data_IF_923833525325
#
_entry.id   IF_923833525325
#
_cell.length_a   1.000
_cell.length_b   1.000
_cell.length_c   1.000
_cell.angle_alpha   90.00
_cell.angle_beta   90.00
_cell.angle_gamma   90.00
#
_symmetry.space_group_name_H-M   'P 1'
#
loop_
_entity.id
_entity.type
_entity.pdbx_description
1 polymer ?
#
# COMPACT_ATOMS: atom_id res chain seq x y z
N UNK A 1 -21.52 13.43 3.10
CA UNK A 1 -21.00 12.04 2.94
C UNK A 1 -20.39 11.78 1.53
N UNK A 2 -21.14 12.74 0.76
CA UNK A 2 -19.65 12.97 -1.04
C UNK A 2 -18.70 13.75 -0.90
N UNK A 3 -19.00 14.66 0.24
CA UNK A 3 -17.55 15.55 0.10
C UNK A 3 -16.20 14.69 0.58
N UNK A 4 -16.66 14.10 1.56
CA UNK A 4 -15.47 13.19 2.00
C UNK A 4 -15.05 11.87 1.43
N UNK A 5 -15.98 11.08 0.63
CA UNK A 5 -15.25 10.03 -0.34
C UNK A 5 -14.67 10.28 -1.54
N UNK A 6 -15.13 11.51 -1.76
CA UNK A 6 -14.45 12.44 -3.30
C UNK A 6 -12.45 12.51 -2.69
N UNK A 7 -12.20 13.17 -1.91
CA UNK A 7 -10.60 13.51 -1.40
C UNK A 7 -10.23 11.47 -1.32
N UNK A 8 -10.84 10.77 -0.57
CA UNK A 8 -10.14 9.59 -0.03
C UNK A 8 -9.89 9.01 -1.31
N UNK A 9 -10.72 8.44 -2.90
CA UNK A 9 -10.82 7.97 -3.96
C UNK A 9 -9.59 8.53 -4.42
N UNK A 10 -9.63 10.40 -4.61
CA UNK A 10 -8.77 10.86 -5.18
C UNK A 10 -7.24 9.99 -4.71
N UNK A 11 -6.89 9.72 -3.70
CA UNK A 11 -5.87 9.63 -2.84
C UNK A 11 -5.27 8.12 -3.21
N UNK A 12 -6.06 6.96 -3.55
CA UNK A 12 -5.27 5.69 -3.90
C UNK A 12 -5.50 5.99 -5.41
N UNK A 13 -6.30 6.53 -6.45
CA UNK A 13 -5.37 6.79 -7.43
C UNK A 13 -4.27 7.71 -7.50
N UNK A 14 -3.97 8.54 -7.21
CA UNK A 14 -2.66 9.22 -7.07
C UNK A 14 -1.22 8.49 -6.68
N UNK A 15 -1.77 7.45 -5.92
CA UNK A 15 -0.81 6.18 -4.92
C UNK A 15 -0.55 5.38 -5.65
N UNK A 16 -1.76 5.07 -5.98
CA UNK A 16 -1.84 3.92 -7.38
C UNK A 16 -0.67 4.04 -8.54
N UNK A 17 -0.65 5.14 -9.34
CA UNK A 17 -0.30 5.96 -10.37
C UNK A 17 1.56 6.20 -9.87
N UNK A 18 1.44 6.92 -8.84
CA UNK A 18 2.80 6.95 -8.60
C UNK A 18 3.54 5.67 -8.44
N UNK A 19 3.10 4.66 -7.55
CA UNK A 19 3.97 3.53 -7.56
C UNK A 19 4.50 2.86 -8.74
N UNK A 20 3.02 2.81 -9.66
CA UNK A 20 3.32 2.34 -11.22
C UNK A 20 4.14 3.43 -11.83
N UNK A 21 4.49 4.50 -11.52
CA UNK A 21 6.03 5.28 -12.50
C UNK A 21 7.47 4.97 -11.66
N UNK A 22 7.20 4.33 -10.25
CA UNK A 22 8.20 4.26 -10.01
C UNK A 22 9.09 2.77 -9.67
N UNK A 23 8.16 1.48 -10.22
CA UNK A 23 8.09 0.29 -10.44
C UNK A 23 8.67 0.48 -11.96
N UNK A 24 7.82 1.07 -12.89
CA UNK A 24 8.20 1.59 -14.71
C UNK A 24 9.92 2.08 -14.19
N UNK A 25 10.24 3.04 -13.76
CA UNK A 25 11.93 3.47 -13.51
C UNK A 25 13.09 2.65 -12.46
N UNK A 26 12.68 1.33 -12.24
CA UNK A 26 13.31 0.31 -11.06
C UNK A 26 13.70 -0.89 -11.80
N UNK A 27 13.49 -0.53 -13.97
CA UNK A 27 13.62 -1.63 -14.45
C UNK A 27 14.26 -1.20 -15.97
N UNK A 28 14.87 -1.34 -16.79
CA UNK A 28 14.74 -1.42 -18.30
C UNK A 28 13.95 -1.46 -19.32
N UNK A 29 13.85 -1.10 -20.07
CA UNK A 29 12.38 -1.41 -21.00
C UNK A 29 12.15 -2.99 -21.23
N UNK A 30 13.09 -3.61 -21.56
CA UNK A 30 12.98 -4.99 -22.04
C UNK A 30 12.68 -5.79 -20.63
N UNK A 31 12.03 -5.49 -19.34
CA UNK A 31 12.20 -6.49 -18.26
C UNK A 31 10.89 -5.60 -17.55
N UNK A 32 9.90 -4.79 -18.01
CA UNK A 32 8.71 -3.82 -17.75
C UNK A 32 8.02 -4.73 -17.91
N UNK A 33 7.87 -5.78 -18.47
CA UNK A 33 6.29 -6.72 -18.63
C UNK A 33 6.21 -7.63 -17.50
N UNK A 34 7.25 -7.75 -17.11
CA UNK A 34 7.78 -8.97 -15.89
C UNK A 34 7.64 -8.27 -14.62
N UNK A 35 8.03 -6.79 -14.39
CA UNK A 35 8.00 -6.49 -13.34
C UNK A 35 6.82 -5.52 -12.72
N UNK A 36 5.97 -5.13 -14.07
CA UNK A 36 4.80 -4.94 -13.82
C UNK A 36 3.64 -6.37 -13.07
N UNK A 37 3.58 -6.89 -13.95
CA UNK A 37 3.33 -8.59 -13.26
C UNK A 37 3.94 -8.66 -11.79
N UNK A 38 4.88 -8.80 -11.78
CA UNK A 38 4.99 -8.80 -10.18
C UNK A 38 4.67 -7.77 -9.09
N UNK A 39 4.38 -6.86 -9.56
CA UNK A 39 3.85 -5.64 -8.66
C UNK A 39 1.76 -5.66 -8.75
N UNK A 40 1.69 -6.27 -9.99
CA UNK A 40 0.37 -6.93 -10.00
C UNK A 40 -0.06 -8.02 -9.07
N UNK A 41 0.45 -8.74 -8.85
CA UNK A 41 0.55 -9.94 -8.22
C UNK A 41 1.05 -9.32 -7.03
N UNK A 42 1.70 -8.89 -6.34
CA UNK A 42 1.97 -8.45 -5.07
C UNK A 42 0.47 -7.57 -4.80
N UNK A 43 0.17 -6.97 -5.18
CA UNK A 43 -0.73 -6.12 -5.16
C UNK A 43 -2.02 -6.75 -5.04
N UNK A 44 -2.35 -8.33 -5.27
CA UNK A 44 -3.48 -8.76 -5.30
C UNK A 44 -3.70 -9.61 -4.25
N UNK A 45 -2.11 -10.09 -4.00
CA UNK A 45 -2.22 -10.86 -2.79
C UNK A 45 -2.16 -9.77 -1.70
N UNK A 46 -1.71 -8.23 -1.66
CA UNK A 46 -2.17 -7.51 -0.40
C UNK A 46 -3.57 -7.05 -0.45
N UNK A 47 -4.64 -7.41 -1.34
CA UNK A 47 -5.85 -7.21 -1.62
C UNK A 47 -6.56 -8.43 -1.10
N UNK A 48 -6.16 -9.56 -1.07
CA UNK A 48 -6.47 -10.54 0.06
C UNK A 48 -6.30 -10.93 1.65
N UNK A 49 -4.87 -10.36 1.92
CA UNK A 49 -4.45 -10.19 2.87
C UNK A 49 -5.24 -9.26 3.88
N UNK A 50 -5.51 -8.02 3.47
CA UNK A 50 -5.85 -7.44 3.74
C UNK A 50 -7.24 -6.92 4.81
N UNK A 51 -8.23 -7.47 4.03
CA UNK A 51 -9.77 -8.12 4.55
C UNK A 51 -9.58 -9.04 5.34
N UNK A 52 -8.62 -10.14 5.61
CA UNK A 52 -8.73 -11.27 6.05
C UNK A 52 -8.31 -10.95 7.16
N UNK A 53 -7.01 -10.12 7.94
CA UNK A 53 -6.25 -9.50 8.67
C UNK A 53 -6.58 -8.62 9.35
N UNK A 54 -7.62 -7.76 8.56
CA UNK A 54 -8.48 -6.89 9.07
C UNK A 54 -9.69 -7.29 9.75
N UNK A 55 -10.51 -8.21 9.19
CA UNK A 55 -11.29 -8.64 9.66
C UNK A 55 -11.26 -9.79 10.72
N UNK A 56 -10.34 -10.40 10.90
CA UNK A 56 -9.91 -11.34 11.99
C UNK A 56 -9.70 -10.43 13.01
N UNK A 57 -9.12 -9.55 13.26
CA UNK A 57 -8.41 -8.59 13.82
C UNK A 57 -9.51 -7.69 14.48
N UNK A 58 -10.61 -7.45 13.56
CA UNK A 58 -11.84 -6.88 14.42
C UNK A 58 -13.17 -7.77 14.87
N UNK A 59 -13.46 -8.63 14.12
CA UNK A 59 -13.60 -10.15 14.87
C UNK A 59 -13.38 -10.14 16.62
N UNK A 60 -11.92 -10.88 16.30
CA UNK A 60 -11.24 -10.34 17.97
C UNK A 60 -12.14 -9.85 18.84
N UNK A 61 -11.83 -8.51 18.41
CA UNK A 61 -11.74 -7.01 19.05
C UNK A 61 -13.42 -7.39 19.76
N UNK A 62 -14.16 -7.59 18.90
CA UNK A 62 -15.40 -7.52 19.28
C UNK A 62 -15.82 -8.79 20.04
N UNK A 63 -15.59 -10.04 20.13
CA UNK A 63 -15.51 -11.02 21.06
C UNK A 63 -14.48 -11.13 22.16
N UNK A 64 -13.42 -10.52 22.26
CA UNK A 64 -12.78 -10.40 23.40
C UNK A 64 -12.60 -9.34 23.93
N UNK A 65 -12.69 -8.14 23.07
CA UNK A 65 -11.25 -6.79 23.09
C UNK A 65 -12.22 -5.81 24.31
N UNK A 66 -13.90 -6.10 24.40
CA UNK A 66 -14.68 -5.19 25.39
C UNK A 66 -14.08 -5.99 26.51
N UNK A 67 -13.22 -7.07 27.24
CA UNK A 67 -13.18 -7.59 28.70
C UNK A 67 -11.58 -6.21 29.13
N UNK A 68 -11.05 -6.15 28.11
CA UNK A 68 -9.66 -5.50 27.94
C UNK A 68 -9.40 -4.04 28.09
N UNK A 69 -10.78 -3.49 27.79
CA UNK A 69 -11.09 -1.95 27.94
C UNK A 69 -10.05 -1.26 26.53
N UNK A 70 -10.07 0.63 26.79
CA UNK A 70 -9.53 0.86 25.87
C UNK A 70 -8.17 0.64 25.90
N UNK A 71 -6.77 0.72 25.00
CA UNK A 71 -7.27 0.70 23.23
C UNK A 71 -7.51 -0.54 22.45
N UNK A 72 -7.63 -1.78 22.94
CA UNK A 72 -7.94 -3.06 22.68
C UNK A 72 -9.32 -3.62 22.37
N UNK A 73 -10.28 -2.55 22.45
CA UNK A 73 -11.83 -2.58 21.69
C UNK A 73 -12.16 -2.38 20.34
N UNK A 74 -12.73 -2.16 19.58
CA UNK A 74 -13.18 -1.62 18.46
C UNK A 74 -12.29 -0.71 17.26
N UNK A 75 -11.51 -0.28 18.68
CA UNK A 75 -10.56 0.78 18.23
C UNK A 75 -9.09 -0.19 17.82
N UNK A 76 -8.95 -1.11 18.14
CA UNK A 76 -7.66 -1.75 17.60
C UNK A 76 -7.53 -1.91 16.15
N UNK A 77 -8.85 -2.43 15.59
CA UNK A 77 -8.67 -2.46 13.69
C UNK A 77 -8.31 -1.31 13.63
N UNK A 78 -8.61 -0.36 13.75
CA UNK A 78 -8.28 1.20 13.24
C UNK A 78 -7.04 1.55 13.84
N UNK A 79 -6.59 1.34 14.81
CA UNK A 79 -5.19 1.59 14.99
C UNK A 79 -3.91 0.51 14.28
N UNK A 80 -4.61 -0.58 13.85
CA UNK A 80 -3.57 -1.37 13.38
C UNK A 80 -3.27 -0.92 11.99
N UNK A 81 -4.52 -0.52 11.35
CA UNK A 81 -4.50 0.15 9.81
C UNK A 81 -3.80 1.87 9.84
N UNK A 82 -3.84 2.03 11.08
CA UNK A 82 -3.13 3.26 11.44
C UNK A 82 -1.03 3.26 11.43
N UNK A 83 -0.69 2.09 11.88
CA UNK A 83 -0.03 1.74 11.82
C UNK A 83 0.76 1.64 10.55
N UNK A 84 0.11 0.71 9.78
CA UNK A 84 0.32 0.00 8.62
C UNK A 84 0.66 1.36 7.79
N UNK A 85 -0.35 2.27 7.64
CA UNK A 85 -0.69 3.43 6.98
C UNK A 85 0.93 4.46 7.13
N UNK A 86 1.17 4.32 8.64
CA UNK A 86 2.71 5.09 8.79
C UNK A 86 3.75 4.60 8.60
N UNK A 87 3.76 3.22 8.65
CA UNK A 87 4.99 2.21 8.37
C UNK A 87 4.98 2.72 6.52
N UNK A 88 4.09 2.98 5.61
CA UNK A 88 4.28 2.79 4.32
C UNK A 88 4.57 4.69 4.04
N UNK A 89 4.23 5.54 5.01
CA UNK A 89 4.91 6.66 4.70
C UNK A 89 6.19 6.82 5.15
N UNK A 90 6.53 5.93 6.23
CA UNK A 90 8.53 6.66 6.55
C UNK A 90 9.00 5.38 5.27
N UNK A 91 8.66 4.39 4.55
CA UNK A 91 9.52 3.88 3.51
C UNK A 91 8.97 4.80 2.29
N UNK A 92 7.84 5.83 1.91
CA UNK A 92 8.01 6.49 0.99
C UNK A 92 9.36 7.75 1.65
N UNK A 93 9.39 8.34 2.58
CA UNK A 93 10.69 8.90 3.07
C UNK A 93 11.60 8.22 3.18
N UNK A 94 12.19 7.01 2.94
CA UNK A 94 13.38 6.26 3.10
C UNK A 94 13.55 5.97 1.33
N UNK A 95 12.71 6.29 0.54
CA UNK A 95 12.81 5.88 -0.85
C UNK A 95 13.73 6.63 -1.29
N UNK A 96 14.96 5.92 -2.27
CA UNK A 96 15.79 7.12 -2.74
C UNK A 96 15.49 7.59 -4.35
N UNK A 97 15.84 8.87 -4.16
CA UNK A 97 15.36 9.94 -5.19
C UNK A 97 16.27 9.27 -6.81
N UNK A 98 17.02 8.35 -6.67
CA UNK A 98 17.54 7.80 -7.54
C UNK A 98 16.12 7.01 -8.86
N UNK A 99 14.92 6.69 -7.48
CA UNK A 99 13.80 5.52 -8.24
C UNK A 99 13.01 6.82 -9.22
N UNK A 100 13.34 7.81 -8.94
CA UNK A 100 12.92 8.68 -10.16
C UNK A 100 12.89 8.64 -11.56
N UNK A 101 14.56 8.68 -11.54
CA UNK A 101 15.28 8.98 -12.95
C UNK A 101 14.94 7.33 -13.68
N UNK A 102 14.50 7.14 -14.69
CA UNK A 102 14.44 6.37 -15.78
C UNK A 102 16.11 5.65 -16.23
N UNK A 103 16.40 4.52 -15.93
CA UNK A 103 17.62 4.26 -16.13
C UNK A 103 17.96 4.23 -17.83
N UNK A 104 18.78 5.19 -18.38
CA UNK A 104 19.19 5.31 -19.40
C UNK A 104 19.00 3.98 -20.40
N UNK A 105 18.80 3.76 -21.26
CA UNK A 105 18.54 2.05 -22.26
C UNK A 105 19.83 2.62 -23.03
N UNK A 106 20.33 1.17 -22.64
CA UNK A 106 22.34 1.30 -23.51
C UNK A 106 21.33 1.61 -25.28
N UNK A 107 21.84 2.21 -25.50
CA UNK A 107 21.60 2.72 -27.06
C UNK A 107 22.21 1.34 -27.72
N UNK A 108 21.84 0.11 -28.23
CA UNK A 108 22.43 -0.29 -28.94
C UNK A 108 22.93 0.04 -30.26
N UNK A 109 23.77 0.77 -30.61
CA UNK A 109 24.06 1.17 -31.69
C UNK A 109 24.25 0.07 -32.77
#
# INVERSE_FOLDING_TARGET
MIVVLIPLRMGIGCGFSSTGILVNNAVPAYLLGSANGLAMTASSISRTLAPLVAGSAFAWSISKGYKHGFPLDEHFAFMLLSIVCFLAVLLSCTLPKRLNMRPSAPVKV
#
